data_IF_348886367062
#
_entry.id   IF_348886367062
#
_cell.length_a   1.000
_cell.length_b   1.000
_cell.length_c   1.000
_cell.angle_alpha   90.00
_cell.angle_beta   90.00
_cell.angle_gamma   90.00
#
_symmetry.space_group_name_H-M   'P 1'
#
loop_
_entity.id
_entity.type
_entity.pdbx_description
1 polymer ?
#
# COMPACT_ATOMS: atom_id res chain seq x y z
N UNK A 1 12.92 -9.82 7.02
CA UNK A 1 12.40 -10.02 8.21
C UNK A 1 12.87 -8.47 8.95
N UNK A 2 11.73 -7.64 9.19
CA UNK A 2 11.61 -6.05 9.81
C UNK A 2 11.19 -6.29 11.10
N UNK A 3 12.10 -5.84 12.57
CA UNK A 3 11.45 -5.40 13.47
C UNK A 3 11.81 -4.00 14.06
N UNK A 4 10.54 -3.77 14.63
CA UNK A 4 10.35 -2.26 15.09
C UNK A 4 9.14 -1.81 15.62
N UNK A 5 8.76 -1.00 16.00
CA UNK A 5 7.21 0.10 16.11
C UNK A 5 7.16 0.56 14.85
N UNK A 6 6.01 0.41 14.41
CA UNK A 6 5.86 1.25 13.10
C UNK A 6 3.87 1.21 13.28
N UNK A 7 3.29 2.12 12.67
CA UNK A 7 2.08 3.11 12.35
C UNK A 7 1.77 2.00 11.05
N UNK A 8 0.63 1.71 10.81
CA UNK A 8 0.31 0.99 9.46
C UNK A 8 -0.70 1.73 8.89
N UNK A 9 -0.77 1.85 7.91
CA UNK A 9 -1.84 1.99 6.96
C UNK A 9 -1.88 1.04 5.85
N UNK A 10 -3.63 0.61 5.84
CA UNK A 10 -3.66 -0.45 4.88
C UNK A 10 -5.10 0.48 4.26
N UNK A 11 -4.86 -0.42 2.26
CA UNK A 11 -6.04 -0.74 1.23
C UNK A 11 -6.50 -1.54 0.70
N UNK A 12 -7.49 -1.70 0.01
CA UNK A 12 -7.50 -2.68 -0.86
C UNK A 12 -7.60 -2.82 -2.07
N UNK A 13 -7.06 -3.24 -3.36
CA UNK A 13 -6.68 -2.96 -4.70
C UNK A 13 -8.53 -3.49 -5.19
N UNK A 14 -8.70 -3.26 -6.46
CA UNK A 14 -9.87 -4.07 -7.06
C UNK A 14 -9.75 -5.25 -7.17
N UNK A 15 -8.87 -5.73 -7.42
CA UNK A 15 -8.34 -7.23 -7.43
C UNK A 15 -8.54 -8.17 -5.58
N UNK A 16 -8.84 -7.02 -4.88
CA UNK A 16 -8.69 -7.65 -3.51
C UNK A 16 -7.40 -7.73 -2.68
N UNK A 17 -6.49 -7.09 -3.46
CA UNK A 17 -5.25 -7.60 -2.51
C UNK A 17 -4.90 -6.21 -1.80
N UNK A 18 -4.50 -6.77 -0.58
CA UNK A 18 -4.44 -5.88 0.80
C UNK A 18 -2.77 -5.16 0.33
N UNK A 19 -2.56 -3.89 0.65
CA UNK A 19 -1.77 -3.09 0.69
C UNK A 19 -1.69 -2.72 1.60
N UNK A 20 0.06 -2.43 2.11
CA UNK A 20 -0.37 -2.19 3.35
C UNK A 20 1.59 -1.33 3.57
N UNK A 21 0.98 -0.10 3.98
CA UNK A 21 1.87 0.85 4.32
C UNK A 21 2.73 1.15 5.72
N UNK A 22 4.08 1.14 6.38
CA UNK A 22 4.55 0.82 7.55
C UNK A 22 5.21 2.33 7.52
N UNK A 23 4.78 3.06 8.27
CA UNK A 23 5.70 4.42 8.89
C UNK A 23 6.08 4.28 10.08
N UNK A 24 7.40 5.21 10.44
CA UNK A 24 7.38 5.40 11.71
C UNK A 24 6.39 5.81 12.57
N UNK A 25 6.30 5.45 14.00
CA UNK A 25 5.11 6.38 14.67
C UNK A 25 5.19 8.41 14.58
N UNK A 26 3.79 8.36 14.40
CA UNK A 26 3.43 9.92 14.48
C UNK A 26 3.55 10.31 12.45
N UNK A 27 4.69 9.81 11.76
CA UNK A 27 4.58 10.18 10.31
C UNK A 27 3.53 9.28 9.77
N UNK A 28 2.55 9.11 10.09
CA UNK A 28 1.54 8.29 9.35
C UNK A 28 0.93 9.03 8.41
N UNK A 29 0.53 10.64 8.37
CA UNK A 29 0.09 11.50 7.30
C UNK A 29 1.05 11.68 6.05
N UNK A 30 2.25 10.98 5.82
CA UNK A 30 2.90 10.42 4.64
C UNK A 30 2.99 9.74 4.11
N UNK A 31 2.36 8.66 4.74
CA UNK A 31 2.02 7.23 4.25
C UNK A 31 0.72 6.98 3.29
N UNK A 32 -0.03 8.23 3.79
CA UNK A 32 -1.76 7.47 3.10
C UNK A 32 -1.57 8.34 1.46
N UNK A 33 -0.52 9.15 1.18
CA UNK A 33 -0.35 9.40 -0.47
C UNK A 33 0.50 8.47 -1.24
N UNK A 34 1.60 7.69 -0.29
CA UNK A 34 2.34 6.24 -0.78
C UNK A 34 1.02 4.99 -1.23
N UNK A 35 0.07 5.01 0.02
CA UNK A 35 -0.57 4.07 -0.42
C UNK A 35 -1.68 4.21 -1.14
N UNK A 36 -2.22 5.27 -1.62
CA UNK A 36 -3.33 5.84 -2.23
C UNK A 36 -2.54 5.28 -3.97
N UNK A 37 -1.16 5.80 -4.21
CA UNK A 37 -0.17 5.91 -5.31
C UNK A 37 -0.12 3.57 -5.63
N UNK A 38 0.11 3.10 -4.56
CA UNK A 38 0.48 2.02 -4.79
C UNK A 38 -0.88 1.50 -4.78
N UNK A 39 -1.62 1.25 -4.40
CA UNK A 39 -3.57 0.73 -4.72
C UNK A 39 -3.90 0.58 -6.10
N UNK A 40 -3.04 1.94 -6.96
CA UNK A 40 -4.10 2.18 -7.92
C UNK A 40 -3.11 2.26 -8.82
N UNK A 41 -1.49 1.91 -8.72
CA UNK A 41 -0.62 1.36 -9.36
C UNK A 41 -1.13 -0.19 -9.51
N UNK A 42 -0.47 -1.01 -8.47
CA UNK A 42 -0.84 -2.66 -8.54
C UNK A 42 -1.73 -2.40 -9.70
N UNK A 43 -3.36 -2.02 -9.19
CA UNK A 43 -4.05 -2.04 -10.13
C UNK A 43 -4.18 -2.34 -11.99
N UNK A 44 -3.05 -0.58 -11.61
CA UNK A 44 -2.93 -0.32 -12.83
C UNK A 44 -1.77 -1.66 -13.80
N UNK A 45 -1.16 -1.99 -12.94
CA UNK A 45 -0.20 -3.25 -13.60
C UNK A 45 -0.67 -4.59 -13.64
N UNK A 46 -1.39 -4.74 -12.81
CA UNK A 46 -2.48 -6.05 -13.05
C UNK A 46 -3.55 -5.71 -14.62
N UNK A 47 -3.94 -5.04 -14.30
CA UNK A 47 -4.93 -4.57 -16.05
C UNK A 47 -3.52 -4.29 -17.29
N UNK A 48 -2.50 -4.01 -16.94
CA UNK A 48 -1.41 -3.82 -18.10
C UNK A 48 -0.95 -4.92 -18.61
N UNK A 49 -0.51 -5.88 -18.14
CA UNK A 49 0.26 -6.91 -17.80
C UNK A 49 -1.05 -8.37 -18.03
N UNK A 50 -1.98 -7.85 -17.74
CA UNK A 50 -2.81 -9.17 -17.84
C UNK A 50 -3.01 -10.30 -17.20
N UNK A 51 -2.13 -10.08 -15.99
CA UNK A 51 -1.94 -10.88 -15.03
C UNK A 51 -2.04 -10.48 -13.54
N UNK A 52 -2.70 -11.13 -12.89
CA UNK A 52 -3.25 -10.89 -11.42
C UNK A 52 -2.27 -11.32 -10.33
#
# INVERSE_FOLDING_TARGET
MVVGEFNVLSDVTNEGVTVIVYTAPEQSARGSFALDVAVKSLSFFTESFNIP
#
